data_IF_934235047625
#
_entry.id   IF_934235047625
#
_cell.length_a   1.000
_cell.length_b   1.000
_cell.length_c   1.000
_cell.angle_alpha   90.00
_cell.angle_beta   90.00
_cell.angle_gamma   90.00
#
_symmetry.space_group_name_H-M   'P 1'
#
loop_
_entity.id
_entity.type
_entity.pdbx_description
1 polymer ?
#
# COMPACT_ATOMS: atom_id res chain seq x y z
N UNK A 1 -7.55 17.23 -17.22
CA UNK A 1 -6.95 16.20 -16.60
C UNK A 1 -6.14 15.20 -17.48
N UNK A 2 -4.44 15.04 -16.83
CA UNK A 2 -3.97 14.23 -17.09
C UNK A 2 -3.98 13.00 -16.45
N UNK A 3 -4.09 11.45 -16.96
CA UNK A 3 -4.89 10.30 -16.05
C UNK A 3 -4.40 9.61 -16.49
N UNK A 4 -4.57 8.59 -16.70
CA UNK A 4 -4.82 7.06 -17.22
C UNK A 4 -6.31 6.60 -17.25
N UNK A 5 -6.58 6.05 -18.23
CA UNK A 5 -7.53 5.21 -19.10
C UNK A 5 -6.93 3.82 -18.98
N UNK A 6 -8.22 2.86 -18.23
CA UNK A 6 -7.45 1.16 -18.26
C UNK A 6 -9.03 0.89 -18.73
N UNK A 7 -8.46 -0.29 -19.83
CA UNK A 7 -9.85 -1.35 -20.30
C UNK A 7 -8.75 -2.79 -20.10
N UNK A 8 -10.42 -3.29 -19.01
CA UNK A 8 -9.98 -4.68 -18.68
C UNK A 8 -11.57 -5.41 -18.91
N UNK A 9 -11.56 -6.64 -19.65
CA UNK A 9 -12.50 -7.19 -20.01
C UNK A 9 -13.78 -6.33 -20.72
N UNK A 10 -14.57 -5.98 -20.02
CA UNK A 10 -15.77 -5.24 -20.56
C UNK A 10 -15.90 -4.13 -20.04
N UNK A 11 -14.76 -3.55 -19.08
CA UNK A 11 -14.84 -2.48 -18.09
C UNK A 11 -14.27 -1.69 -18.32
N UNK A 12 -14.43 -0.24 -18.48
CA UNK A 12 -13.18 0.72 -19.10
C UNK A 12 -13.46 1.87 -17.66
N UNK A 13 -12.10 2.24 -16.96
CA UNK A 13 -12.49 3.33 -15.98
C UNK A 13 -11.36 4.17 -17.00
N UNK A 14 -11.67 5.71 -15.88
CA UNK A 14 -10.70 6.96 -16.16
C UNK A 14 -10.44 7.03 -14.87
N UNK A 15 -9.02 6.52 -14.69
CA UNK A 15 -8.24 6.96 -13.17
C UNK A 15 -7.63 8.23 -13.30
N UNK A 16 -7.96 9.50 -12.43
CA UNK A 16 -7.31 10.63 -12.58
C UNK A 16 -7.95 11.64 -10.92
N UNK A 17 -6.34 12.66 -10.78
CA UNK A 17 -6.71 13.54 -9.53
C UNK A 17 -6.16 14.62 -10.31
N UNK A 18 -6.80 15.56 -10.34
CA UNK A 18 -6.08 17.14 -10.58
C UNK A 18 -5.26 17.31 -9.62
N UNK A 19 -3.97 17.72 -9.76
CA UNK A 19 -2.58 18.15 -9.56
C UNK A 19 -1.99 16.98 -8.60
N UNK A 20 -2.70 16.00 -8.95
CA UNK A 20 -2.09 14.87 -7.99
C UNK A 20 -1.68 13.39 -8.63
N UNK A 21 -0.83 12.59 -8.20
CA UNK A 21 -1.05 11.58 -8.90
C UNK A 21 -1.66 10.26 -9.35
N UNK A 22 -1.42 10.05 -10.35
CA UNK A 22 -2.51 8.54 -10.63
C UNK A 22 -1.67 7.63 -11.01
N UNK A 23 -1.89 6.52 -10.21
CA UNK A 23 -0.54 5.14 -10.33
C UNK A 23 -1.41 3.72 -11.18
N UNK A 24 -0.78 3.10 -11.69
CA UNK A 24 -0.87 1.76 -12.54
C UNK A 24 -0.34 0.76 -11.92
N UNK A 25 -0.92 -0.16 -10.76
CA UNK A 25 0.35 -1.06 -10.58
C UNK A 25 -0.17 -2.57 -10.89
N UNK A 26 0.58 -3.68 -11.13
CA UNK A 26 0.72 -4.78 -11.25
C UNK A 26 1.79 -5.19 -10.54
N UNK A 27 1.39 -6.65 -9.89
CA UNK A 27 2.66 -6.86 -8.96
C UNK A 27 2.12 -8.89 -9.03
N UNK A 28 3.29 -9.12 -8.60
CA UNK A 28 3.02 -10.99 -8.96
C UNK A 28 3.92 -11.15 -7.19
N UNK A 29 3.10 -11.75 -6.52
CA UNK A 29 3.51 -11.57 -5.04
C UNK A 29 3.73 -13.66 -4.66
N UNK A 30 4.49 -13.79 -3.87
CA UNK A 30 4.61 -15.13 -3.46
C UNK A 30 3.59 -15.85 -2.62
N UNK A 31 2.78 -14.93 -2.00
CA UNK A 31 1.72 -15.24 -1.18
C UNK A 31 0.22 -15.16 -1.73
N UNK A 32 -0.24 -13.42 -2.48
CA UNK A 32 -1.47 -13.37 -3.19
C UNK A 32 -1.28 -13.82 -4.58
N UNK A 33 -0.09 -14.19 -5.34
CA UNK A 33 -0.37 -14.34 -7.00
C UNK A 33 -0.10 -12.68 -7.47
N UNK A 34 -0.67 -13.07 -8.88
CA UNK A 34 -0.69 -11.95 -9.75
C UNK A 34 -1.94 -10.84 -9.35
N UNK A 35 -1.44 -9.82 -9.00
CA UNK A 35 -2.27 -8.48 -8.83
C UNK A 35 -2.24 -7.21 -9.74
N UNK A 36 -3.53 -6.26 -10.15
CA UNK A 36 -3.64 -5.16 -10.86
C UNK A 36 -4.43 -3.92 -9.93
N UNK A 37 -3.86 -2.82 -10.00
CA UNK A 37 -4.58 -2.01 -9.35
C UNK A 37 -4.77 -0.74 -10.46
N UNK A 38 -5.46 0.15 -10.57
CA UNK A 38 -5.05 1.80 -10.73
C UNK A 38 -5.69 2.37 -9.79
N UNK A 39 -5.06 3.69 -9.23
CA UNK A 39 -5.89 4.49 -8.10
C UNK A 39 -4.92 5.73 -8.17
N UNK A 40 -4.50 6.16 -7.13
CA UNK A 40 -4.19 7.55 -7.02
C UNK A 40 -4.17 8.10 -5.57
N UNK A 41 -3.44 8.82 -5.25
CA UNK A 41 -3.43 9.47 -3.71
C UNK A 41 -3.69 11.01 -4.07
N UNK A 42 -4.60 11.32 -3.28
CA UNK A 42 -5.17 12.53 -3.31
C UNK A 42 -4.26 13.65 -2.49
N UNK A 43 -3.81 14.10 -1.91
CA UNK A 43 -3.16 15.67 -1.36
C UNK A 43 -3.61 16.98 -1.08
N UNK A 44 -3.34 17.43 0.07
CA UNK A 44 -3.37 16.95 1.64
C UNK A 44 -4.36 15.85 2.34
N UNK A 45 -5.22 15.42 1.57
CA UNK A 45 -6.58 14.75 2.33
C UNK A 45 -5.87 13.49 3.04
N UNK A 46 -4.66 12.80 2.33
CA UNK A 46 -3.73 11.51 2.26
C UNK A 46 -5.31 10.14 2.02
N UNK A 47 -5.95 10.86 0.98
CA UNK A 47 -6.77 9.52 0.38
C UNK A 47 -6.53 8.96 -0.57
N UNK A 48 -6.89 7.35 -0.59
CA UNK A 48 -6.53 6.73 -1.48
C UNK A 48 -7.72 6.18 -2.75
N UNK A 49 -7.68 6.37 -3.41
CA UNK A 49 -8.90 6.19 -4.31
C UNK A 49 -8.23 5.45 -5.42
N UNK A 50 -9.38 4.15 -5.21
CA UNK A 50 -8.78 2.96 -6.66
C UNK A 50 -10.39 3.05 -7.68
N UNK A 51 -10.46 3.29 -8.63
CA UNK A 51 -10.98 2.84 -9.54
C UNK A 51 -11.43 1.59 -9.94
N UNK A 52 -9.72 0.67 -10.35
CA UNK A 52 -10.16 -0.59 -10.43
C UNK A 52 -9.10 -1.54 -10.15
N UNK A 53 -9.61 -2.61 -9.64
CA UNK A 53 -8.30 -3.95 -9.83
C UNK A 53 -8.65 -5.15 -9.42
N UNK A 54 -8.00 -6.14 -10.14
CA UNK A 54 -8.23 -7.72 -9.51
C UNK A 54 -7.15 -8.83 -9.59
N UNK A 55 -7.59 -9.52 -9.35
CA UNK A 55 -6.48 -10.77 -9.32
C UNK A 55 -6.36 -10.96 -11.00
N UNK A 56 -5.04 -11.15 -11.08
CA UNK A 56 -4.42 -11.21 -12.91
C UNK A 56 -4.60 -12.75 -12.67
N UNK A 57 -5.06 -13.36 -14.21
CA UNK A 57 -5.44 -14.71 -14.53
C UNK A 57 -4.28 -14.83 -16.21
N UNK A 58 -3.83 -16.40 -15.93
CA UNK A 58 -3.54 -16.61 -17.36
C UNK A 58 -3.81 -16.30 -18.33
N UNK A 59 -3.22 -15.36 -19.60
CA UNK A 59 -4.16 -15.02 -20.40
C UNK A 59 -5.43 -13.33 -20.43
N UNK A 60 -5.00 -13.06 -19.21
CA UNK A 60 -5.53 -11.16 -19.72
C UNK A 60 -5.05 -10.72 -19.97
N UNK A 61 -5.43 -9.84 -20.22
CA UNK A 61 -4.90 -8.45 -21.22
C UNK A 61 -5.92 -7.07 -20.14
N UNK A 62 -4.62 -6.47 -20.57
CA UNK A 62 -5.25 -5.05 -19.82
C UNK A 62 -4.92 -4.37 -21.05
N UNK A 63 -5.88 -3.28 -21.30
CA UNK A 63 -5.05 -1.92 -21.95
C UNK A 63 -4.99 -0.60 -21.42
N UNK A 64 -4.02 0.04 -21.35
CA UNK A 64 -3.52 0.86 -20.40
C UNK A 64 -3.19 2.32 -21.38
N UNK A 65 -3.65 3.48 -20.98
CA UNK A 65 -3.72 4.72 -22.23
C UNK A 65 -3.29 6.00 -21.33
N UNK A 66 -2.70 6.52 -20.91
CA UNK A 66 -2.06 7.80 -20.65
C UNK A 66 -2.95 8.83 -21.60
N UNK A 67 -3.74 9.68 -20.87
CA UNK A 67 -4.86 10.82 -21.85
C UNK A 67 -4.65 11.40 -20.95
N UNK A 68 -5.44 12.64 -22.08
CA UNK A 68 -5.87 13.79 -21.27
C UNK A 68 -7.52 13.43 -20.91
N UNK A 69 -8.60 13.98 -20.18
CA UNK A 69 -9.77 14.14 -19.99
C UNK A 69 -10.19 15.11 -19.18
N UNK A 70 -11.93 15.15 -19.99
CA UNK A 70 -12.31 16.84 -18.50
C UNK A 70 -12.35 15.72 -17.16
N UNK A 71 -13.21 14.86 -16.45
CA UNK A 71 -13.83 14.14 -15.38
C UNK A 71 -12.82 12.61 -15.30
N UNK A 72 -12.65 12.06 -14.45
CA UNK A 72 -12.17 10.78 -13.94
C UNK A 72 -13.72 9.92 -13.64
N UNK A 73 -13.60 8.97 -13.64
CA UNK A 73 -15.11 7.57 -13.67
C UNK A 73 -15.16 7.91 -11.95
N UNK A 74 -16.42 7.36 -11.15
CA UNK A 74 -16.54 7.30 -9.66
C UNK A 74 -15.14 6.33 -9.19
N UNK A 75 -14.73 6.51 -8.23
CA UNK A 75 -13.98 5.35 -7.30
C UNK A 75 -14.61 4.53 -7.33
N UNK A 76 -14.01 2.83 -6.95
CA UNK A 76 -14.90 1.96 -6.21
C UNK A 76 -14.34 1.75 -4.81
N UNK A 77 -12.96 2.61 -4.23
CA UNK A 77 -13.01 2.85 -3.05
C UNK A 77 -12.24 3.90 -2.99
N UNK A 78 -12.52 4.27 -1.50
CA UNK A 78 -11.84 5.51 -0.92
C UNK A 78 -11.42 5.06 0.35
N UNK A 79 -10.03 4.75 -0.02
CA UNK A 79 -9.31 4.81 1.50
C UNK A 79 -8.53 6.04 2.52
N UNK A 80 -8.86 6.50 3.34
CA UNK A 80 -8.46 7.27 4.08
C UNK A 80 -7.08 6.90 4.94
N UNK A 81 -5.85 7.16 4.92
CA UNK A 81 -5.01 7.03 5.84
C UNK A 81 -5.18 7.79 7.04
N UNK A 82 -5.77 7.21 8.28
CA UNK A 82 -5.73 7.58 9.44
C UNK A 82 -4.41 7.81 9.73
N UNK A 83 -3.81 8.65 10.22
CA UNK A 83 -2.31 9.66 10.33
C UNK A 83 -1.75 8.26 11.01
N UNK A 84 -0.39 7.94 10.95
CA UNK A 84 0.22 6.80 12.16
C UNK A 84 0.27 7.33 13.79
N UNK A 85 0.18 8.80 13.76
CA UNK A 85 -0.03 9.19 15.11
C UNK A 85 -1.49 8.97 15.64
N UNK A 86 -2.56 8.77 14.87
CA UNK A 86 -3.79 8.41 15.54
C UNK A 86 -4.02 6.66 15.74
N UNK A 87 -3.50 6.44 14.92
CA UNK A 87 -3.71 4.93 15.20
C UNK A 87 -2.58 4.42 16.11
N UNK A 88 -1.40 5.19 16.68
CA UNK A 88 -0.38 4.86 17.25
C UNK A 88 -0.68 5.31 18.83
N UNK A 89 -1.91 6.54 19.20
CA UNK A 89 -2.54 6.69 20.12
C UNK A 89 -3.27 6.02 20.78
N UNK A 90 -4.36 5.18 19.71
CA UNK A 90 -5.19 3.83 20.26
C UNK A 90 -5.04 2.88 20.93
N UNK A 91 -3.47 1.93 20.39
CA UNK A 91 -2.81 1.35 20.91
C UNK A 91 -1.96 1.73 21.83
N UNK A 92 -2.64 1.43 23.56
CA UNK A 92 -1.67 0.91 24.76
C UNK A 92 -1.01 -0.42 24.16
N UNK A 93 0.51 -0.30 23.91
CA UNK A 93 0.77 -1.39 23.08
C UNK A 93 1.56 -1.86 24.24
N UNK A 94 1.35 -3.33 24.67
CA UNK A 94 1.90 -4.30 25.41
C UNK A 94 3.24 -4.19 25.14
N UNK A 95 4.16 -3.53 25.49
CA UNK A 95 5.52 -3.91 25.29
C UNK A 95 6.32 -4.92 25.72
N UNK A 96 5.61 -5.83 26.58
CA UNK A 96 5.96 -7.01 27.74
C UNK A 96 7.19 -7.94 26.62
N UNK A 97 5.98 -8.19 25.29
CA UNK A 97 6.38 -9.18 24.58
C UNK A 97 7.96 -8.85 23.76
N UNK A 98 8.14 -7.81 23.31
CA UNK A 98 9.42 -6.68 22.80
C UNK A 98 10.58 -6.83 23.82
N UNK A 99 10.00 -6.15 24.91
CA UNK A 99 10.60 -6.54 26.00
C UNK A 99 11.53 -7.68 26.34
N UNK A 100 10.65 -8.84 26.20
CA UNK A 100 10.76 -10.19 26.74
C UNK A 100 11.89 -10.58 25.41
N UNK A 101 11.81 -10.66 24.58
CA UNK A 101 12.20 -11.19 22.75
C UNK A 101 13.69 -9.78 22.78
N UNK A 102 14.04 -8.81 23.59
CA UNK A 102 15.28 -8.15 23.45
C UNK A 102 16.00 -8.65 24.75
N UNK A 103 15.23 -9.48 25.87
CA UNK A 103 16.55 -9.75 27.26
C UNK A 103 16.73 -11.12 26.40
N UNK A 104 15.73 -12.11 25.59
CA UNK A 104 16.25 -13.75 25.36
C UNK A 104 17.81 -12.98 23.99
N UNK A 105 17.27 -12.09 23.15
CA UNK A 105 18.30 -11.84 22.25
C UNK A 105 19.63 -11.26 22.49
N UNK A 106 19.89 -10.88 23.97
CA UNK A 106 21.01 -10.08 24.68
C UNK A 106 21.35 -11.07 25.34
N UNK A 107 20.69 -11.68 26.08
CA UNK A 107 21.51 -12.97 26.82
C UNK A 107 22.13 -13.91 25.33
N UNK A 108 21.23 -14.08 24.67
CA UNK A 108 22.03 -14.86 22.65
C UNK A 108 23.85 -14.31 22.59
N UNK A 109 23.25 -12.93 22.63
CA UNK A 109 24.75 -12.48 21.75
C UNK A 109 25.93 -12.33 23.11
N UNK A 110 25.59 -12.23 24.39
CA UNK A 110 26.83 -12.10 25.77
C UNK A 110 26.93 -13.40 25.40
N UNK A 111 26.37 -14.69 25.54
CA UNK A 111 26.86 -16.25 25.77
C UNK A 111 27.78 -16.44 24.48
N UNK A 112 27.29 -15.43 23.36
CA UNK A 112 27.95 -15.84 22.07
C UNK A 112 29.51 -15.01 21.99
N UNK A 113 29.81 -14.06 22.80
CA UNK A 113 30.81 -12.97 23.27
C UNK A 113 30.82 -12.16 21.93
N UNK A 114 29.60 -11.82 21.14
CA UNK A 114 29.79 -10.95 20.25
C UNK A 114 29.15 -9.44 20.71
N UNK A 115 28.49 -9.13 22.14
CA UNK A 115 28.56 -7.75 22.51
C UNK A 115 28.88 -7.78 24.23
N UNK A 116 29.30 -7.27 24.97
CA UNK A 116 29.90 -7.24 26.39
C UNK A 116 28.72 -6.84 27.31
N UNK A 117 29.02 -7.65 28.29
CA UNK A 117 27.62 -7.58 29.68
C UNK A 117 28.45 -6.48 30.26
N UNK A 118 27.37 -5.45 29.92
CA UNK A 118 27.53 -4.21 31.15
C UNK A 118 26.12 -4.66 31.71
N UNK A 119 26.72 -5.08 33.23
CA UNK A 119 26.00 -4.55 34.55
C UNK A 119 26.09 -3.84 35.22
N UNK A 120 24.84 -3.26 35.07
CA UNK A 120 24.17 -1.88 35.38
C UNK A 120 24.79 -1.96 37.03
#
# INVERSE_FOLDING_TARGET
MKGIIVKYKDIVCKAGIPHCGTLFTADITWHSGAYWSVGGLKMPEEVHFIWNGSILEVGDVIEVEVAEFDEASAPVSEEKHSSLIEKMSERVEDYSKDLELYYQLKKILEDENLIEVVDD
#
